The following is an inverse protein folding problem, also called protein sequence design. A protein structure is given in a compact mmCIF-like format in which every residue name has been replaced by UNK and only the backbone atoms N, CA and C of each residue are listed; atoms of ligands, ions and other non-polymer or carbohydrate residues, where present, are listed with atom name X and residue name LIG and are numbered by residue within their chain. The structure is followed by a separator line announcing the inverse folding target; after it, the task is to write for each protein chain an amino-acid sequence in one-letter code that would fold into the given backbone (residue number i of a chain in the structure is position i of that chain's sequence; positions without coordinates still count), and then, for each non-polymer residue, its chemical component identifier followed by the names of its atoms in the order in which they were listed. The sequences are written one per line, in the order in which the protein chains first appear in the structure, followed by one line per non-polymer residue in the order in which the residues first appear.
data_IF_884873573365
#
_entry.id   IF_884873573365
#
_cell.length_a   1.000
_cell.length_b   1.000
_cell.length_c   1.000
_cell.angle_alpha   90.00
_cell.angle_beta   90.00
_cell.angle_gamma   90.00
#
_symmetry.space_group_name_H-M   'P 1'
#
loop_
_entity.id
_entity.type
_entity.pdbx_description
1 polymer ?
#
# COMPACT_ATOMS: atom_id res chain seq x y z
N UNK A 1 13.77 -15.40 -30.81
CA UNK A 1 13.31 -15.35 -29.08
C UNK A 1 13.00 -13.80 -28.79
N UNK A 2 12.16 -13.85 -28.02
CA UNK A 2 11.59 -12.72 -27.47
C UNK A 2 12.07 -12.07 -26.00
N UNK A 3 12.27 -11.18 -26.27
CA UNK A 3 12.86 -10.31 -24.73
C UNK A 3 11.44 -9.82 -24.53
N UNK A 4 11.46 -10.89 -22.98
CA UNK A 4 10.32 -10.80 -22.04
C UNK A 4 10.45 -9.35 -21.63
N UNK A 5 11.62 -8.90 -20.86
CA UNK A 5 12.01 -8.12 -20.22
C UNK A 5 11.15 -6.45 -20.42
N UNK A 6 11.04 -6.85 -21.79
CA UNK A 6 10.49 -5.04 -22.74
C UNK A 6 9.15 -5.48 -23.19
N UNK A 7 8.64 -6.96 -23.62
CA UNK A 7 7.83 -7.06 -24.53
C UNK A 7 6.75 -7.85 -22.59
N UNK A 8 6.74 -8.12 -22.07
CA UNK A 8 5.76 -8.55 -21.42
C UNK A 8 5.14 -7.95 -20.44
N UNK A 9 4.02 -7.73 -20.37
CA UNK A 9 3.21 -6.28 -19.41
C UNK A 9 2.52 -7.08 -18.00
N UNK A 10 3.53 -6.89 -16.66
CA UNK A 10 3.22 -7.63 -15.84
C UNK A 10 2.37 -6.48 -14.45
N UNK A 11 1.24 -6.67 -13.80
CA UNK A 11 0.79 -5.75 -13.26
C UNK A 11 1.58 -5.29 -11.91
N UNK A 12 2.04 -4.10 -11.84
CA UNK A 12 2.94 -4.00 -10.78
C UNK A 12 3.11 -4.15 -9.28
N UNK A 13 2.50 -5.17 -9.04
CA UNK A 13 1.61 -5.36 -7.61
C UNK A 13 2.38 -4.34 -6.43
N UNK A 14 3.46 -4.95 -5.34
CA UNK A 14 3.81 -4.42 -4.08
C UNK A 14 4.69 -2.83 -4.72
N UNK A 15 5.23 -2.75 -5.60
CA UNK A 15 6.25 -2.49 -6.66
C UNK A 15 5.91 -0.77 -6.59
N UNK A 16 4.33 -0.57 -6.79
CA UNK A 16 3.74 0.78 -6.93
C UNK A 16 3.96 1.74 -5.38
N UNK A 17 3.48 0.93 -4.33
CA UNK A 17 3.29 1.39 -2.86
C UNK A 17 4.18 2.76 -2.89
N UNK A 18 5.39 2.71 -2.75
CA UNK A 18 6.20 3.76 -2.28
C UNK A 18 6.04 4.82 -3.48
N UNK A 19 5.48 4.74 -4.45
CA UNK A 19 4.79 6.21 -5.16
C UNK A 19 3.68 6.58 -4.61
N UNK A 20 3.10 5.77 -4.10
CA UNK A 20 1.73 6.02 -3.49
C UNK A 20 1.85 6.65 -1.80
N UNK A 21 2.43 6.50 -1.43
CA UNK A 21 3.49 6.94 -0.10
C UNK A 21 3.73 8.02 -0.24
N UNK A 22 4.60 8.71 -1.37
CA UNK A 22 5.07 9.66 -1.83
C UNK A 22 3.77 10.81 -2.54
N UNK A 23 2.92 10.21 -2.80
CA UNK A 23 1.65 11.12 -3.15
C UNK A 23 0.97 11.59 -1.58
N UNK A 24 1.37 10.94 -1.12
CA UNK A 24 0.13 10.69 0.26
C UNK A 24 1.13 11.60 1.18
N UNK A 25 2.43 11.79 0.82
CA UNK A 25 3.16 12.55 1.80
C UNK A 25 3.01 13.75 1.23
N UNK A 26 3.02 14.26 -0.37
CA UNK A 26 3.29 15.51 -1.15
C UNK A 26 1.77 16.21 -1.06
N UNK A 27 1.06 15.47 -0.74
CA UNK A 27 -0.69 15.95 -0.91
C UNK A 27 -0.76 16.45 0.87
N UNK A 28 0.19 15.94 1.72
CA UNK A 28 -0.55 16.19 3.18
C UNK A 28 -1.81 15.22 3.67
N UNK A 29 -2.03 14.19 3.42
CA UNK A 29 -2.84 12.93 3.89
C UNK A 29 -2.21 12.08 4.62
N UNK A 30 -0.96 11.91 4.64
CA UNK A 30 -0.04 11.11 5.88
C UNK A 30 0.84 11.99 6.18
N UNK A 31 1.71 12.19 7.42
CA UNK A 31 3.10 12.81 7.66
C UNK A 31 4.29 11.22 7.92
N UNK A 32 5.23 11.96 8.12
CA UNK A 32 6.05 10.72 8.58
C UNK A 32 5.85 9.94 9.84
N UNK A 33 5.70 10.91 10.41
CA UNK A 33 4.94 10.23 12.04
C UNK A 33 3.56 9.66 12.62
N UNK A 34 3.08 9.67 11.25
CA UNK A 34 1.75 9.19 11.69
C UNK A 34 1.31 7.71 11.67
N UNK A 35 0.58 7.37 12.57
CA UNK A 35 0.32 6.33 12.93
C UNK A 35 -1.36 6.17 12.07
N UNK A 36 -1.15 4.63 11.88
CA UNK A 36 -2.34 4.61 10.50
C UNK A 36 -2.92 3.13 11.02
N UNK A 37 -4.45 3.56 11.11
CA UNK A 37 -5.22 2.24 11.51
C UNK A 37 -4.67 0.75 9.98
N UNK A 38 -4.74 0.32 10.74
CA UNK A 38 -4.50 -1.23 9.67
C UNK A 38 -5.20 -2.55 10.19
N UNK A 39 -6.35 -2.17 10.66
CA UNK A 39 -7.73 -3.16 10.93
C UNK A 39 -8.09 -3.27 9.29
N UNK A 40 -8.82 -4.33 9.43
CA UNK A 40 -9.28 -5.32 8.17
C UNK A 40 -10.69 -4.46 8.02
N UNK A 41 -10.85 -4.33 6.20
CA UNK A 41 -12.07 -3.80 6.36
C UNK A 41 -12.61 -3.16 5.01
N UNK A 42 -14.38 -3.41 4.59
CA UNK A 42 -15.05 -3.87 3.14
C UNK A 42 -14.73 -2.70 2.08
N UNK A 43 -14.08 -3.09 1.04
CA UNK A 43 -14.76 -2.00 -0.02
C UNK A 43 -15.67 -2.68 -1.33
N UNK A 44 -16.63 -2.27 -1.53
CA UNK A 44 -17.87 -2.48 -2.39
C UNK A 44 -17.54 -4.20 -1.99
N UNK A 45 -17.52 -4.46 -1.09
CA UNK A 45 -17.56 -6.63 -0.74
C UNK A 45 -16.42 -7.14 -0.62
N UNK A 46 -15.42 -6.51 -1.40
CA UNK A 46 -14.07 -6.85 -0.64
C UNK A 46 -13.74 -7.04 -0.17
N UNK A 47 -12.98 -8.30 0.74
CA UNK A 47 -12.62 -7.33 2.35
C UNK A 47 -10.89 -7.47 1.69
N UNK A 48 -10.64 -6.21 1.95
CA UNK A 48 -8.84 -5.65 1.92
C UNK A 48 -8.56 -6.21 3.36
N UNK A 49 -7.35 -7.20 3.62
CA UNK A 49 -6.66 -7.51 4.95
C UNK A 49 -5.58 -7.72 4.28
N UNK A 50 -4.14 -7.48 5.58
CA UNK A 50 -2.95 -7.49 5.20
C UNK A 50 -2.60 -9.78 5.55
N UNK A 51 -1.82 -9.66 5.26
CA UNK A 51 -0.76 -11.02 5.27
C UNK A 51 -1.27 -11.42 6.84
N UNK A 52 -0.50 -9.89 7.68
CA UNK A 52 -0.54 -10.50 9.30
C UNK A 52 -1.24 -9.34 9.76
N UNK A 53 -2.07 -9.44 10.46
CA UNK A 53 -2.87 -8.22 11.71
C UNK A 53 -2.13 -7.78 12.33
N UNK A 54 -2.34 -6.51 11.98
CA UNK A 54 -1.81 -5.44 12.96
C UNK A 54 -2.98 -4.44 13.44
N UNK A 55 -2.96 -3.78 14.50
CA UNK A 55 -3.68 -3.08 14.96
C UNK A 55 -3.27 -1.43 14.04
N UNK A 56 -2.13 -1.13 14.47
CA UNK A 56 -1.77 -0.01 13.94
C UNK A 56 -0.36 -0.31 13.25
N UNK A 57 -0.05 0.83 12.43
CA UNK A 57 1.15 0.86 11.82
C UNK A 57 1.91 2.34 11.41
N UNK A 58 3.17 2.14 11.82
CA UNK A 58 3.84 3.49 11.23
C UNK A 58 4.06 3.61 9.91
N UNK A 59 3.86 4.76 9.21
CA UNK A 59 4.43 4.87 7.84
C UNK A 59 5.84 3.95 7.37
N UNK A 60 6.48 3.91 8.12
CA UNK A 60 7.75 2.92 7.90
C UNK A 60 7.25 1.38 7.97
N UNK A 61 6.68 1.08 9.04
CA UNK A 61 5.82 -0.24 9.29
C UNK A 61 5.10 -0.39 8.45
N UNK A 62 4.67 -0.13 7.24
CA UNK A 62 3.55 0.06 6.44
C UNK A 62 4.62 -0.78 5.33
N UNK A 63 5.22 0.02 5.03
CA UNK A 63 6.60 -0.13 3.95
C UNK A 63 7.29 -1.39 4.37
N UNK A 64 7.30 -1.31 5.51
CA UNK A 64 8.33 -2.77 6.00
C UNK A 64 7.09 -3.68 5.89
N UNK A 65 6.22 -3.96 6.17
CA UNK A 65 4.95 -5.18 6.38
C UNK A 65 4.09 -5.12 4.99
N UNK A 66 4.59 -4.20 4.06
CA UNK A 66 4.00 -3.98 2.67
C UNK A 66 2.18 -4.24 2.83
N UNK A 67 2.14 -3.16 4.25
CA UNK A 67 0.31 -3.05 4.51
C UNK A 67 -0.43 -2.91 3.21
N UNK A 68 -1.50 -3.68 2.91
CA UNK A 68 -2.39 -3.25 1.49
C UNK A 68 -3.40 -2.14 2.52
N UNK A 69 -3.48 -2.50 3.69
CA UNK A 69 -5.20 -1.85 3.90
C UNK A 69 -4.65 -0.38 3.92
N UNK A 70 -4.14 -0.28 4.18
CA UNK A 70 -3.53 1.64 4.30
C UNK A 70 -3.89 2.59 3.11
N UNK A 71 -3.75 1.58 2.13
CA UNK A 71 -3.47 2.04 0.26
C UNK A 71 -4.71 3.05 0.12
N UNK A 72 -5.86 2.25 0.10
CA UNK A 72 -6.93 2.67 -0.13
C UNK A 72 -8.10 3.55 0.92
N UNK A 73 -7.48 3.69 1.79
CA UNK A 73 -8.02 4.66 3.08
C UNK A 73 -7.88 5.77 2.61
N UNK A 74 -6.39 6.22 2.32
CA UNK A 74 -6.30 7.71 1.39
C UNK A 74 -6.80 8.46 0.29
N UNK A 75 -7.87 7.76 -0.07
CA UNK A 75 -8.51 7.86 -1.08
C UNK A 75 -9.71 9.54 -0.77
#
# INVERSE_FOLDING_TARGET
MRNRTITDVFEPGSTVKPMVVMTALQRGVVRENSVLNTIPYRINGHEIKDVARYSELTLTGVLQKSSNVVFPSWR
#
